data_IF_669007379890
#
_entry.id   IF_669007379890
#
_cell.length_a   1.000
_cell.length_b   1.000
_cell.length_c   1.000
_cell.angle_alpha   90.00
_cell.angle_beta   90.00
_cell.angle_gamma   90.00
#
_symmetry.space_group_name_H-M   'P 1'
#
loop_
_entity.id
_entity.type
_entity.pdbx_description
1 polymer ?
#
# COMPACT_ATOMS: atom_id res chain seq x y z
N UNK A 1 -6.23 4.88 -3.97
CA UNK A 1 -5.85 6.28 -3.76
C UNK A 1 -4.36 6.48 -3.72
N UNK A 2 -3.69 7.35 -4.65
CA UNK A 2 -2.42 7.23 -4.63
C UNK A 2 -1.89 8.78 -4.64
N UNK A 3 -0.74 9.77 -4.53
CA UNK A 3 -0.73 10.50 -4.71
C UNK A 3 -0.33 11.08 -6.54
N UNK A 4 -0.18 10.27 -7.19
CA UNK A 4 -0.42 10.58 -8.52
C UNK A 4 -1.80 9.68 -9.08
N UNK A 5 -2.64 9.92 -9.82
CA UNK A 5 -3.75 9.57 -10.90
C UNK A 5 -3.47 9.41 -11.97
N UNK A 6 -3.39 7.83 -12.05
CA UNK A 6 -3.20 7.22 -13.39
C UNK A 6 -4.68 7.90 -14.41
N UNK A 7 -4.39 8.03 -15.26
CA UNK A 7 -4.95 8.02 -16.77
C UNK A 7 -6.91 7.76 -16.93
N UNK A 8 -6.70 6.32 -16.41
CA UNK A 8 -7.92 5.51 -16.52
C UNK A 8 -8.45 5.95 -14.89
N UNK A 9 -8.03 6.68 -14.39
CA UNK A 9 -8.85 7.64 -12.68
C UNK A 9 -9.10 8.54 -13.45
N UNK A 10 -8.72 9.34 -14.35
CA UNK A 10 -8.81 10.57 -14.81
C UNK A 10 -9.73 10.42 -15.30
N UNK A 11 -10.13 9.39 -16.73
CA UNK A 11 -11.20 9.66 -17.16
C UNK A 11 -12.59 9.83 -16.47
N UNK A 12 -12.62 9.68 -15.45
CA UNK A 12 -13.82 9.74 -14.15
C UNK A 12 -13.80 11.28 -14.44
N UNK A 13 -15.40 12.42 -14.62
CA UNK A 13 -15.04 14.03 -14.83
C UNK A 13 -14.77 14.42 -13.04
N UNK A 14 -14.99 13.61 -12.08
CA UNK A 14 -15.19 13.88 -10.80
C UNK A 14 -13.49 13.78 -10.17
N UNK A 15 -12.89 12.63 -10.48
CA UNK A 15 -11.90 12.47 -10.21
C UNK A 15 -10.68 13.72 -11.35
N UNK A 16 -11.26 13.85 -12.43
CA UNK A 16 -10.22 14.72 -13.25
C UNK A 16 -10.52 15.92 -12.40
N UNK A 17 -11.39 16.65 -11.76
CA UNK A 17 -11.00 18.03 -10.95
C UNK A 17 -9.66 17.98 -10.13
N UNK A 18 -9.69 16.39 -9.19
CA UNK A 18 -8.52 16.34 -8.34
C UNK A 18 -6.90 16.13 -9.07
N UNK A 19 -7.18 16.62 -10.44
CA UNK A 19 -5.80 16.00 -11.24
C UNK A 19 -4.57 17.16 -10.79
N UNK A 20 -4.55 17.56 -9.69
CA UNK A 20 -3.18 18.32 -9.38
C UNK A 20 -2.78 18.15 -8.22
N UNK A 21 -3.47 16.33 -7.61
CA UNK A 21 -2.57 16.02 -6.85
C UNK A 21 -4.06 15.37 -5.54
N UNK A 22 -3.45 14.67 -4.81
CA UNK A 22 -4.53 13.90 -3.72
C UNK A 22 -3.30 14.01 -2.43
N UNK A 23 -3.33 15.15 -2.27
CA UNK A 23 -2.82 15.03 -0.79
C UNK A 23 -3.07 15.68 0.45
N UNK A 24 -4.12 16.84 0.30
CA UNK A 24 -5.07 17.45 0.78
C UNK A 24 -6.10 16.74 1.48
N UNK A 25 -6.82 16.79 2.60
CA UNK A 25 -8.48 15.83 3.35
C UNK A 25 -9.30 16.11 2.50
N UNK A 26 -9.80 17.13 1.80
CA UNK A 26 -10.83 17.46 0.99
C UNK A 26 -10.67 16.22 -0.23
N UNK A 27 -9.76 16.51 -1.41
CA UNK A 27 -9.28 15.65 -1.94
C UNK A 27 -9.27 14.51 -1.88
N UNK A 28 -8.67 14.12 -0.79
CA UNK A 28 -8.53 12.70 -0.22
C UNK A 28 -10.01 11.75 0.33
N UNK A 29 -10.47 12.93 0.75
CA UNK A 29 -12.03 12.11 1.42
C UNK A 29 -12.87 11.66 0.05
N UNK A 30 -12.60 13.35 -0.79
CA UNK A 30 -13.88 13.23 -1.90
C UNK A 30 -13.13 12.21 -2.95
N UNK A 31 -11.65 11.79 -3.27
CA UNK A 31 -11.80 10.62 -3.88
C UNK A 31 -11.79 9.18 -3.59
N UNK A 32 -12.01 8.76 -1.93
CA UNK A 32 -12.63 7.76 -1.11
C UNK A 32 -13.99 7.62 -1.21
N UNK A 33 -15.04 8.97 -1.92
CA UNK A 33 -16.08 8.98 -1.80
C UNK A 33 -16.90 8.46 -3.30
N UNK A 34 -16.27 9.03 -4.31
CA UNK A 34 -15.87 8.77 -5.25
C UNK A 34 -15.83 7.34 -6.09
N UNK A 35 -15.16 6.60 -5.47
CA UNK A 35 -15.14 4.97 -5.30
C UNK A 35 -16.01 4.42 -4.30
N UNK A 36 -16.97 4.59 -3.22
CA UNK A 36 -17.38 3.90 -2.18
C UNK A 36 -19.40 4.20 -3.54
N UNK A 37 -19.32 5.68 -4.08
CA UNK A 37 -20.56 5.80 -4.69
C UNK A 37 -20.53 4.57 -5.89
N UNK A 38 -19.03 4.22 -6.96
CA UNK A 38 -19.25 2.92 -7.92
C UNK A 38 -19.30 1.85 -7.23
N UNK A 39 -19.78 1.65 -5.76
CA UNK A 39 -20.40 0.22 -4.70
C UNK A 39 -18.80 -0.78 -4.66
N UNK A 40 -17.55 -0.06 -4.75
CA UNK A 40 -16.64 -1.14 -4.37
C UNK A 40 -16.78 -1.39 -2.85
N UNK A 41 -16.04 -2.42 -2.65
CA UNK A 41 -16.34 -3.15 -1.49
C UNK A 41 -14.38 -3.48 -0.79
N UNK A 42 -14.19 -2.36 -0.91
CA UNK A 42 -12.58 -2.19 -0.85
C UNK A 42 -11.69 -0.92 -1.20
N UNK A 43 -10.97 -0.21 -0.40
CA UNK A 43 -10.33 0.95 -0.71
C UNK A 43 -8.78 0.83 -0.72
N UNK A 44 -8.16 0.22 -2.04
CA UNK A 44 -6.89 0.20 -2.12
C UNK A 44 -6.03 2.00 -1.99
N UNK A 45 -4.90 2.08 -0.73
CA UNK A 45 -3.80 3.28 -1.08
C UNK A 45 -2.94 2.62 -0.85
N UNK A 46 -2.20 3.66 -0.22
CA UNK A 46 -0.84 3.03 -0.64
C UNK A 46 0.29 4.40 0.90
N UNK A 47 0.72 3.15 1.55
CA UNK A 47 1.79 3.72 2.38
C UNK A 47 3.02 4.30 1.64
N UNK A 48 3.28 3.21 1.01
CA UNK A 48 4.98 3.61 0.18
C UNK A 48 4.98 3.36 -1.04
N UNK A 49 5.90 3.89 -1.84
CA UNK A 49 6.03 4.07 -3.58
C UNK A 49 5.91 2.56 -3.94
N UNK A 50 5.83 2.39 -5.03
CA UNK A 50 6.03 1.32 -5.48
C UNK A 50 7.20 0.38 -5.91
N UNK A 51 7.31 -0.85 -5.91
CA UNK A 51 8.70 -1.22 -6.22
C UNK A 51 8.63 -1.86 -7.52
N UNK A 52 7.76 -1.47 -9.04
CA UNK A 52 7.98 -2.28 -10.11
C UNK A 52 7.93 -1.03 -10.85
N UNK A 53 9.05 0.24 -10.62
CA UNK A 53 9.26 1.53 -10.94
C UNK A 53 10.24 1.67 -10.98
N UNK A 54 11.96 1.61 -11.81
CA UNK A 54 13.08 2.31 -11.15
C UNK A 54 13.32 3.53 -10.77
N UNK A 55 12.65 4.43 -11.22
CA UNK A 55 12.50 5.56 -10.62
C UNK A 55 12.35 5.79 -8.69
N UNK A 56 11.11 4.81 -8.52
CA UNK A 56 10.91 4.53 -7.31
C UNK A 56 11.67 3.86 -6.30
N UNK A 57 11.50 4.65 -4.39
CA UNK A 57 12.45 3.77 -3.82
C UNK A 57 10.65 3.27 -3.12
N UNK A 58 10.59 1.95 -2.97
CA UNK A 58 9.85 0.87 -2.33
C UNK A 58 9.41 1.31 -0.37
N UNK A 59 10.91 1.91 -0.57
CA UNK A 59 10.85 2.18 1.05
C UNK A 59 10.70 3.47 1.76
N UNK A 60 10.28 4.71 0.52
CA UNK A 60 9.79 5.61 0.72
C UNK A 60 8.18 5.92 0.81
N UNK A 61 8.12 6.63 2.11
CA UNK A 61 6.46 6.70 2.40
C UNK A 61 5.64 7.75 1.67
N UNK A 62 4.58 7.50 1.39
CA UNK A 62 3.66 8.09 0.24
C UNK A 62 2.89 8.82 0.83
N UNK A 63 1.91 8.53 1.90
CA UNK A 63 0.97 9.38 2.70
C UNK A 63 1.53 9.57 4.36
N UNK A 64 1.19 10.52 4.83
CA UNK A 64 1.41 10.41 6.27
C UNK A 64 0.55 9.57 7.41
N UNK A 65 0.84 9.31 8.43
CA UNK A 65 -0.46 8.85 9.41
C UNK A 65 -1.76 9.49 9.13
N UNK A 66 -1.59 11.07 9.23
CA UNK A 66 -3.16 11.97 9.22
C UNK A 66 -3.87 11.49 7.59
N UNK A 67 -3.37 11.55 6.70
CA UNK A 67 -3.86 11.55 5.64
C UNK A 67 -4.24 9.90 5.48
N UNK A 68 -2.98 8.97 5.54
CA UNK A 68 -4.26 8.00 5.81
C UNK A 68 -5.35 7.22 6.77
N UNK A 69 -4.91 8.16 7.67
CA UNK A 69 -6.34 8.26 8.94
C UNK A 69 -7.41 9.21 8.17
N UNK A 70 -7.73 9.87 6.89
CA UNK A 70 -8.68 10.14 6.22
C UNK A 70 -8.92 9.11 5.27
N UNK A 71 -8.70 8.92 4.60
CA UNK A 71 -8.98 7.96 3.74
C UNK A 71 -9.78 7.10 4.35
N UNK A 72 -8.93 5.80 5.66
CA UNK A 72 -9.51 4.97 6.93
C UNK A 72 -11.28 5.85 7.10
N UNK A 73 -11.05 6.92 7.96
CA UNK A 73 -12.27 7.77 8.28
C UNK A 73 -13.26 7.59 7.16
N UNK A 74 -12.88 8.47 6.21
CA UNK A 74 -14.00 8.51 5.10
C UNK A 74 -14.47 7.25 4.76
N UNK A 75 -13.87 6.12 4.18
CA UNK A 75 -14.38 4.41 3.91
C UNK A 75 -15.00 3.51 5.12
N UNK A 76 -14.78 4.20 6.41
CA UNK A 76 -15.39 3.52 7.45
C UNK A 76 -16.91 3.83 7.68
N UNK A 77 -17.23 4.76 7.16
CA UNK A 77 -18.69 5.65 7.06
C UNK A 77 -19.46 4.87 6.68
N UNK A 78 -19.29 3.91 5.35
CA UNK A 78 -20.17 2.62 4.58
C UNK A 78 -19.35 1.37 5.02
N UNK A 79 -18.34 1.05 5.94
CA UNK A 79 -17.95 0.03 6.73
C UNK A 79 -17.21 -0.52 5.13
N UNK A 80 -16.44 0.61 4.84
CA UNK A 80 -15.43 -0.34 3.76
C UNK A 80 -13.95 -0.31 4.37
N UNK A 81 -13.73 -1.14 4.34
CA UNK A 81 -12.37 -1.96 4.37
C UNK A 81 -11.14 -0.80 3.59
N UNK A 82 -10.13 -0.67 3.97
CA UNK A 82 -8.67 -0.37 3.32
C UNK A 82 -7.42 -0.95 3.40
N UNK A 83 -7.29 -0.89 2.33
CA UNK A 83 -5.98 -1.74 2.45
C UNK A 83 -4.82 -1.35 1.79
N UNK A 84 -3.55 -1.23 2.44
CA UNK A 84 -2.36 -0.62 2.38
C UNK A 84 -1.63 -1.18 1.32
N UNK A 85 -0.57 -0.59 0.03
CA UNK A 85 0.20 -1.07 -0.45
C UNK A 85 1.44 -0.48 0.45
N UNK A 86 2.38 -1.35 1.13
CA UNK A 86 3.33 -0.89 1.88
C UNK A 86 4.94 -1.96 1.38
N UNK A 87 5.83 -1.70 1.26
CA UNK A 87 7.10 -2.42 1.16
C UNK A 87 8.23 -1.75 2.67
N UNK A 88 7.91 -0.30 3.03
CA UNK A 88 9.24 0.32 3.74
C UNK A 88 8.01 0.27 4.95
N UNK A 89 9.33 -0.04 6.24
CA UNK A 89 8.62 -0.05 7.75
C UNK A 89 7.67 1.63 7.81
N UNK A 90 8.15 3.01 7.81
CA UNK A 90 7.38 3.91 8.13
C UNK A 90 6.09 4.08 7.33
N UNK A 91 5.89 3.83 6.08
CA UNK A 91 4.56 3.98 5.68
C UNK A 91 3.62 2.49 6.05
N UNK A 92 4.09 1.30 6.16
CA UNK A 92 3.38 0.45 6.65
C UNK A 92 3.25 0.64 8.17
N UNK A 93 3.56 0.96 8.36
CA UNK A 93 3.54 1.58 10.32
C UNK A 93 2.40 2.70 10.37
N UNK A 94 3.01 3.56 9.95
CA UNK A 94 1.53 4.69 9.94
C UNK A 94 0.10 4.39 8.81
N UNK A 95 0.40 3.52 7.97
CA UNK A 95 -0.72 2.72 7.59
C UNK A 95 -1.29 1.85 8.95
N UNK A 96 -0.92 0.90 9.25
CA UNK A 96 -1.58 0.09 10.27
C UNK A 96 -1.96 1.23 11.76
N UNK A 97 -1.60 2.07 11.66
CA UNK A 97 -1.69 3.16 12.84
C UNK A 97 -2.76 3.55 12.67
N UNK A 98 -3.64 4.22 11.19
CA UNK A 98 -4.48 4.78 10.59
C UNK A 98 -5.44 4.12 10.63
N UNK A 99 -5.36 2.69 10.89
CA UNK A 99 -6.50 1.35 10.93
C UNK A 99 -6.79 0.57 9.72
N UNK A 100 -5.85 0.44 9.09
CA UNK A 100 -5.64 -0.26 7.63
C UNK A 100 -6.09 -1.68 7.89
N UNK A 101 -7.16 -2.63 6.91
CA UNK A 101 -7.07 -3.92 7.17
C UNK A 101 -6.27 -4.76 7.01
N UNK A 102 -5.19 -4.79 6.10
CA UNK A 102 -4.34 -5.21 5.67
C UNK A 102 -3.22 -4.48 5.01
N UNK A 103 -1.93 -4.78 4.85
CA UNK A 103 -0.82 -4.47 4.46
C UNK A 103 -0.53 -5.36 3.35
N UNK A 104 -0.42 -5.11 2.38
CA UNK A 104 0.39 -5.64 0.90
C UNK A 104 1.53 -4.95 0.72
N UNK A 105 2.55 -6.71 0.35
CA UNK A 105 3.42 -6.75 -0.05
C UNK A 105 4.28 -6.77 1.77
N UNK A 106 4.47 -5.65 2.73
CA UNK A 106 5.37 -6.00 3.95
C UNK A 106 6.44 -6.08 3.74
N UNK A 107 7.23 -5.90 3.01
CA UNK A 107 8.74 -6.71 2.74
C UNK A 107 9.59 -6.59 3.90
N UNK A 108 9.90 -4.82 4.31
CA UNK A 108 10.85 -4.44 5.14
C UNK A 108 10.17 -3.89 6.72
N UNK A 109 9.22 -5.03 6.91
CA UNK A 109 8.37 -4.51 8.35
C UNK A 109 9.63 -5.05 9.56
N UNK A 110 9.56 -4.09 10.29
CA UNK A 110 9.94 -3.85 11.73
C UNK A 110 9.91 -4.47 12.96
N UNK A 111 9.76 -5.38 13.65
CA UNK A 111 8.93 -6.15 15.23
C UNK A 111 7.93 -5.05 15.51
N UNK A 112 8.20 -3.56 15.67
CA UNK A 112 7.38 -2.57 16.44
C UNK A 112 6.27 -2.66 15.33
N UNK A 113 6.30 -2.36 13.96
CA UNK A 113 5.16 -2.72 12.76
C UNK A 113 3.95 -4.02 13.27
N UNK A 114 5.08 -5.03 12.93
CA UNK A 114 4.75 -6.11 13.31
C UNK A 114 4.09 -6.60 14.70
N UNK A 115 4.08 -5.94 15.69
CA UNK A 115 3.67 -5.83 16.84
C UNK A 115 2.79 -5.01 16.72
N UNK A 116 2.51 -3.58 16.14
CA UNK A 116 1.41 -3.21 16.19
C UNK A 116 0.28 -3.59 14.97
N UNK A 117 0.48 -4.61 14.09
CA UNK A 117 -0.26 -5.48 13.24
C UNK A 117 -1.10 -6.54 13.62
N UNK A 118 -0.18 -7.38 14.86
CA UNK A 118 -0.90 -8.07 15.59
C UNK A 118 -2.26 -7.66 16.93
N UNK A 119 -1.72 -6.22 17.41
CA UNK A 119 -2.59 -5.99 18.57
C UNK A 119 -3.91 -5.40 17.47
N UNK A 120 -3.79 -4.56 16.37
CA UNK A 120 -5.29 -4.34 15.83
C UNK A 120 -5.68 -5.56 15.02
N UNK A 121 -5.19 -6.46 14.96
CA UNK A 121 -5.66 -7.62 13.78
C UNK A 121 -5.16 -7.19 12.35
N UNK A 122 -4.26 -6.29 12.09
CA UNK A 122 -4.43 -6.20 10.29
C UNK A 122 -2.83 -7.39 9.95
N UNK A 123 -4.08 -7.92 8.58
CA UNK A 123 -3.35 -9.06 7.68
C UNK A 123 -2.29 -8.32 7.22
N UNK A 124 -1.20 -9.46 7.17
CA UNK A 124 0.19 -9.24 6.08
C UNK A 124 -0.43 -10.22 5.04
N UNK A 125 -0.77 -9.45 3.91
CA UNK A 125 -1.00 -10.20 2.25
C UNK A 125 0.82 -9.92 1.45
N UNK A 126 1.39 -11.20 1.27
CA UNK A 126 2.65 -10.93 1.14
C UNK A 126 2.61 -10.76 -0.44
N UNK A 127 1.96 -11.31 -1.04
CA UNK A 127 1.98 -10.90 -2.61
C UNK A 127 3.35 -11.53 -3.32
N UNK A 128 3.85 -12.46 -2.53
CA UNK A 128 5.42 -12.92 -2.71
C UNK A 128 5.57 -12.82 -4.70
N UNK A 129 4.65 -13.57 -5.12
CA UNK A 129 4.96 -13.50 -6.58
C UNK A 129 4.92 -12.43 -7.33
N UNK A 130 4.88 -11.11 -6.76
CA UNK A 130 4.94 -10.09 -7.56
C UNK A 130 6.30 -9.21 -7.46
N UNK A 131 7.05 -9.49 -6.13
CA UNK A 131 8.66 -9.48 -5.93
C UNK A 131 9.43 -10.40 -6.76
N UNK A 132 8.84 -11.56 -7.04
CA UNK A 132 9.41 -12.38 -7.87
C UNK A 132 9.67 -12.11 -9.11
N UNK A 133 8.55 -11.84 -9.82
CA UNK A 133 8.09 -11.43 -11.10
C UNK A 133 8.83 -9.99 -11.29
N UNK A 134 9.81 -9.16 -10.56
CA UNK A 134 10.65 -8.04 -11.06
C UNK A 134 12.26 -8.81 -10.76
N UNK A 135 12.42 -10.10 -10.74
CA UNK A 135 13.53 -10.97 -10.69
C UNK A 135 13.88 -11.80 -11.78
N UNK A 136 12.60 -11.81 -13.19
CA UNK A 136 12.32 -12.36 -14.04
C UNK A 136 12.99 -11.94 -15.53
N UNK A 137 13.51 -12.64 -16.28
CA UNK A 137 14.31 -11.86 -17.69
C UNK A 137 13.08 -12.03 -18.12
N UNK A 138 12.67 -10.99 -19.30
CA UNK A 138 11.54 -10.99 -20.64
C UNK A 138 9.98 -11.06 -19.88
N UNK A 139 9.94 -10.66 -18.41
CA UNK A 139 8.38 -10.36 -17.97
C UNK A 139 7.99 -8.80 -18.20
N UNK A 140 6.84 -8.80 -17.31
CA UNK A 140 6.50 -6.95 -17.43
C UNK A 140 7.44 -6.13 -16.47
N UNK A 141 8.54 -6.26 -15.84
CA UNK A 141 9.28 -6.02 -15.03
C UNK A 141 10.83 -6.23 -15.57
N UNK A 142 11.31 -6.24 -16.94
CA UNK A 142 12.55 -6.63 -17.69
C UNK A 142 13.35 -5.23 -17.75
N UNK A 143 13.96 -5.27 -16.58
CA UNK A 143 15.00 -4.31 -16.21
C UNK A 143 15.87 -4.32 -14.99
N UNK A 144 17.22 -3.88 -15.07
CA UNK A 144 18.30 -4.26 -14.50
C UNK A 144 18.15 -3.65 -13.28
N UNK A 145 17.70 -2.74 -12.92
CA UNK A 145 17.45 -2.12 -11.78
C UNK A 145 16.43 -2.59 -10.67
N UNK A 146 15.49 -3.21 -11.45
CA UNK A 146 14.11 -3.92 -11.13
C UNK A 146 14.49 -5.52 -10.49
N UNK A 147 15.44 -6.01 -11.17
CA UNK A 147 16.13 -7.26 -10.94
C UNK A 147 17.15 -6.86 -9.75
N UNK A 148 18.06 -5.94 -9.55
CA UNK A 148 18.76 -6.28 -8.67
C UNK A 148 17.57 -5.74 -7.62
N UNK A 149 16.64 -5.00 -7.22
CA UNK A 149 16.07 -4.47 -5.92
C UNK A 149 15.12 -5.70 -6.05
N UNK A 150 14.68 -6.47 -6.84
CA UNK A 150 13.86 -7.68 -7.02
C UNK A 150 14.65 -8.84 -5.97
N UNK A 151 15.94 -9.14 -6.57
CA UNK A 151 17.18 -10.13 -5.69
C UNK A 151 17.06 -9.45 -3.97
N UNK A 152 17.31 -8.07 -4.11
CA UNK A 152 17.61 -7.44 -2.65
C UNK A 152 16.23 -8.12 -1.74
N UNK A 153 14.94 -7.71 -2.56
CA UNK A 153 13.79 -7.50 -1.61
C UNK A 153 13.23 -8.79 -1.33
N UNK A 154 13.35 -10.08 -1.95
CA UNK A 154 12.79 -11.56 -1.84
C UNK A 154 13.31 -12.19 -0.64
N UNK A 155 14.82 -12.00 -0.28
CA UNK A 155 14.80 -12.33 1.15
C UNK A 155 14.05 -11.49 2.52
N UNK A 156 14.37 -10.25 2.16
CA UNK A 156 13.55 -9.98 3.51
C UNK A 156 11.84 -9.93 3.19
N UNK A 157 11.70 -9.97 2.35
CA UNK A 157 10.48 -10.22 2.07
C UNK A 157 9.66 -11.44 2.85
N UNK A 158 10.39 -12.85 2.99
CA UNK A 158 10.43 -14.41 3.46
C UNK A 158 10.74 -13.95 4.71
N UNK A 159 11.62 -13.12 5.45
CA UNK A 159 11.93 -13.15 6.40
C UNK A 159 11.07 -12.53 7.90
N UNK A 160 10.40 -11.33 6.66
CA UNK A 160 9.06 -10.51 7.42
C UNK A 160 8.04 -11.69 7.35
N UNK A 161 7.71 -12.43 6.71
CA UNK A 161 6.48 -13.44 6.28
C UNK A 161 6.62 -13.71 7.29
N UNK A 162 8.23 -14.97 8.02
CA UNK A 162 8.19 -15.97 8.63
C UNK A 162 8.13 -15.46 10.12
N UNK A 163 8.75 -14.27 10.51
CA UNK A 163 8.24 -13.44 11.85
C UNK A 163 6.82 -12.84 11.86
N UNK A 164 6.26 -12.61 10.65
CA UNK A 164 4.65 -12.58 11.29
C UNK A 164 4.00 -13.70 11.72
N UNK A 165 3.90 -15.24 10.72
CA UNK A 165 3.68 -15.86 10.98
C UNK A 165 4.20 -17.01 12.61
N UNK A 166 5.27 -16.28 13.21
CA UNK A 166 5.90 -16.38 15.04
C UNK A 166 5.15 -15.61 15.69
N UNK A 167 4.65 -14.06 15.28
CA UNK A 167 3.98 -13.82 16.14
C UNK A 167 2.84 -13.93 15.98
N UNK A 168 1.95 -15.03 15.41
CA UNK A 168 0.26 -14.98 14.87
C UNK A 168 -0.20 -13.80 14.61
N UNK A 169 0.24 -13.65 13.39
CA UNK A 169 -0.70 -12.11 12.65
C UNK A 169 -1.35 -13.07 11.57
N UNK A 170 -2.11 -12.85 11.24
CA UNK A 170 -3.18 -13.30 9.92
C UNK A 170 -2.29 -13.01 8.80
N UNK A 171 -2.30 -13.99 7.98
CA UNK A 171 -1.15 -13.72 6.53
C UNK A 171 -2.55 -14.32 5.87
#
# INVERSE_FOLDING_TARGET
>A
ISPELGESVLADPRLAKLAGGLQGEAELREAVRINLDRGVNVIKTRGTERAGLPSTDPRKQSYTETQLGWIVDEASKRNIPVMAHAHGDEGAYAAVKAGVRSIEHGTFLSDSTLQLMKQKGTYLVPTYITVLDLTQPGGDYDDPALTIRGNFMLPALGETVRRAHRMGIPI
#
